data_IF_840632193082
#
_entry.id   IF_840632193082
#
_cell.length_a   1.000
_cell.length_b   1.000
_cell.length_c   1.000
_cell.angle_alpha   90.00
_cell.angle_beta   90.00
_cell.angle_gamma   90.00
#
_symmetry.space_group_name_H-M   'P 1'
#
loop_
_entity.id
_entity.type
_entity.pdbx_description
1 polymer ?
#
# COMPACT_ATOMS: atom_id res chain seq x y z
N UNK A 1 -15.63 8.68 13.01
CA UNK A 1 -15.53 8.77 11.08
C UNK A 1 -14.05 8.70 10.76
N UNK A 2 -14.23 7.12 9.80
CA UNK A 2 -12.43 6.77 9.16
C UNK A 2 -12.34 7.58 7.98
N UNK A 3 -11.16 8.39 8.19
CA UNK A 3 -10.50 9.16 6.73
C UNK A 3 -9.89 7.74 5.59
N UNK A 4 -10.56 7.75 4.96
CA UNK A 4 -9.56 7.06 3.78
C UNK A 4 -8.31 7.07 2.87
N UNK A 5 -7.32 6.87 2.90
CA UNK A 5 -5.98 7.01 2.58
C UNK A 5 -6.12 7.01 1.48
N UNK A 6 -6.66 5.89 0.59
CA UNK A 6 -6.64 5.66 -1.14
C UNK A 6 -7.62 5.95 -1.81
N UNK A 7 -7.36 6.08 -3.08
CA UNK A 7 -8.35 6.75 -4.02
C UNK A 7 -9.26 5.26 -4.47
N UNK A 8 -10.47 5.38 -3.78
CA UNK A 8 -11.17 4.37 -4.27
C UNK A 8 -11.20 3.52 -5.54
N UNK A 9 -11.57 4.88 -6.59
CA UNK A 9 -11.52 4.32 -7.99
C UNK A 9 -10.68 3.95 -8.26
N UNK A 10 -9.51 4.65 -8.09
CA UNK A 10 -7.87 4.40 -8.53
C UNK A 10 -7.82 2.55 -8.01
N UNK A 11 -8.07 2.43 -6.86
CA UNK A 11 -8.00 1.13 -6.29
C UNK A 11 -8.67 0.18 -7.42
N UNK A 12 -9.86 1.06 -7.28
CA UNK A 12 -10.70 -0.81 -8.44
C UNK A 12 -10.71 -0.47 -9.90
N UNK A 13 -10.11 0.37 -10.30
CA UNK A 13 -9.72 0.75 -11.79
C UNK A 13 -8.26 -0.30 -11.96
N UNK A 14 -7.03 -0.35 -10.91
CA UNK A 14 -5.88 -1.21 -11.15
C UNK A 14 -6.22 -2.23 -10.60
N UNK A 15 -6.88 -2.33 -9.83
CA UNK A 15 -6.58 -4.22 -8.97
C UNK A 15 -6.93 -5.53 -9.96
N UNK A 16 -6.46 -6.70 -9.57
CA UNK A 16 -6.88 -7.59 -10.55
C UNK A 16 -8.14 -8.25 -9.56
N UNK A 17 -8.28 -9.81 -10.33
CA UNK A 17 -9.70 -9.97 -9.24
C UNK A 17 -9.41 -10.34 -8.00
N UNK A 18 -8.05 -10.73 -7.54
CA UNK A 18 -7.80 -10.69 -6.18
C UNK A 18 -7.32 -9.37 -5.20
N UNK A 19 -7.44 -8.44 -5.70
CA UNK A 19 -7.51 -7.42 -5.15
C UNK A 19 -6.46 -6.65 -4.81
N UNK A 20 -5.25 -7.82 -6.02
CA UNK A 20 -3.58 -7.24 -5.95
C UNK A 20 -3.65 -6.32 -7.00
N UNK A 21 -2.49 -5.18 -6.36
CA UNK A 21 -1.97 -3.84 -7.73
C UNK A 21 -0.94 -4.58 -7.65
N UNK A 22 0.10 -4.65 -9.13
CA UNK A 22 1.76 -4.40 -9.34
C UNK A 22 2.48 -4.00 -8.82
N UNK A 23 3.49 -4.03 -8.61
CA UNK A 23 4.37 -3.15 -7.71
C UNK A 23 4.74 -2.19 -8.58
N UNK A 24 4.79 -2.57 -10.22
CA UNK A 24 5.12 -1.07 -10.90
C UNK A 24 4.32 0.34 -10.54
N UNK A 25 3.16 0.11 -9.84
CA UNK A 25 1.98 1.07 -9.84
C UNK A 25 2.04 1.24 -8.28
N UNK A 26 2.65 2.46 -7.68
CA UNK A 26 3.00 2.59 -6.70
C UNK A 26 2.07 3.16 -5.46
N UNK A 27 2.36 2.67 -4.43
CA UNK A 27 0.81 2.75 -3.38
C UNK A 27 0.83 4.38 -3.32
N UNK A 28 1.61 5.16 -3.25
CA UNK A 28 1.46 6.88 -3.15
C UNK A 28 1.04 7.28 -4.27
N UNK A 29 0.97 6.74 -5.19
CA UNK A 29 0.20 7.37 -6.41
C UNK A 29 -1.32 7.16 -6.65
N UNK A 30 -1.70 6.14 -5.32
CA UNK A 30 -3.04 6.35 -5.27
C UNK A 30 -3.79 6.95 -3.75
N UNK A 31 -2.92 8.04 -3.30
CA UNK A 31 -3.42 8.64 -1.82
C UNK A 31 -4.67 9.19 -2.80
N UNK A 32 -5.38 9.74 -2.12
CA UNK A 32 -6.61 10.81 -2.05
C UNK A 32 -5.84 11.84 -1.89
N UNK A 33 -6.42 13.14 -2.47
CA UNK A 33 -5.81 14.41 -3.09
C UNK A 33 -5.72 14.80 -1.59
N UNK A 34 -6.64 14.57 -0.11
CA UNK A 34 -6.50 14.91 1.55
C UNK A 34 -5.41 14.20 2.10
N UNK A 35 -4.53 13.14 0.98
CA UNK A 35 -3.81 12.50 1.81
C UNK A 35 -2.28 12.23 1.16
N UNK A 36 -2.78 13.57 0.34
CA UNK A 36 -0.93 13.38 -0.73
C UNK A 36 0.47 14.19 -0.06
N UNK A 37 0.29 14.34 0.99
CA UNK A 37 1.23 15.11 1.59
C UNK A 37 1.69 13.50 2.93
N UNK A 38 0.87 12.73 2.61
CA UNK A 38 1.45 11.63 3.96
C UNK A 38 2.86 10.77 3.88
N UNK A 39 3.42 10.83 4.54
CA UNK A 39 4.83 10.34 4.15
C UNK A 39 5.15 8.61 4.53
N UNK A 40 4.03 7.85 4.99
CA UNK A 40 4.20 6.64 5.00
C UNK A 40 2.94 6.00 5.12
N UNK A 41 2.71 4.56 4.32
CA UNK A 41 0.95 3.86 4.58
C UNK A 41 1.43 2.74 4.81
N UNK A 42 1.17 1.79 5.64
CA UNK A 42 1.07 0.72 5.63
C UNK A 42 0.32 -0.28 4.75
N UNK A 43 0.99 -1.34 4.16
CA UNK A 43 0.10 -2.17 2.89
C UNK A 43 0.49 -3.47 3.33
N UNK A 44 -0.43 -4.37 2.49
CA UNK A 44 -0.12 -5.39 2.40
C UNK A 44 0.70 -6.14 1.20
N UNK A 45 1.89 -6.52 1.00
CA UNK A 45 2.34 -6.77 0.06
C UNK A 45 2.97 -8.53 -0.86
N UNK A 46 2.71 -8.59 -1.54
CA UNK A 46 2.72 -10.41 -1.85
C UNK A 46 4.40 -10.13 -2.29
N UNK A 47 5.00 -11.07 -1.59
CA UNK A 47 6.07 -11.25 -2.39
C UNK A 47 6.94 -12.50 -3.61
N UNK A 48 8.41 -12.49 -3.97
CA UNK A 48 8.47 -13.21 -5.24
C UNK A 48 8.64 -14.78 -4.54
N UNK A 49 8.35 -14.90 -3.13
CA UNK A 49 8.45 -16.32 -2.71
C UNK A 49 7.25 -16.72 -2.30
N UNK A 50 6.46 -15.98 -2.80
CA UNK A 50 4.58 -16.39 -2.48
C UNK A 50 4.21 -15.92 -1.04
N UNK A 51 5.27 -15.50 -0.65
CA UNK A 51 4.86 -14.92 0.94
C UNK A 51 4.41 -13.62 0.94
N UNK A 52 2.92 -13.22 1.60
CA UNK A 52 2.19 -11.88 2.28
C UNK A 52 2.36 -11.44 3.71
N UNK A 53 2.80 -10.52 3.34
CA UNK A 53 2.99 -9.40 4.62
C UNK A 53 2.58 -8.19 4.81
N UNK A 54 2.47 -7.85 6.03
CA UNK A 54 2.00 -6.30 5.85
C UNK A 54 3.05 -5.36 6.34
N UNK A 55 3.82 -4.57 5.31
CA UNK A 55 4.80 -3.70 5.58
C UNK A 55 4.38 -2.11 5.53
N UNK A 56 5.50 -1.11 5.86
CA UNK A 56 5.17 0.44 5.38
C UNK A 56 5.94 0.88 4.48
N UNK A 57 5.07 1.40 4.00
CA UNK A 57 5.72 2.22 2.57
C UNK A 57 5.77 3.45 3.15
N UNK A 58 7.58 3.86 3.35
CA UNK A 58 8.17 5.24 3.47
C UNK A 58 8.52 6.29 2.82
N UNK A 59 8.55 7.26 2.84
CA UNK A 59 8.99 8.09 2.23
C UNK A 59 10.71 8.22 2.43
N UNK A 60 11.67 8.68 2.02
CA UNK A 60 13.13 9.14 2.48
C UNK A 60 13.46 10.31 1.88
N UNK A 61 13.43 11.79 3.07
CA UNK A 61 13.78 13.08 2.45
C UNK A 61 15.28 13.01 1.84
N UNK A 62 15.84 12.50 2.27
CA UNK A 62 17.38 12.54 2.00
C UNK A 62 17.37 12.32 -0.04
N UNK A 63 16.60 11.39 -0.15
CA UNK A 63 16.75 11.19 -1.80
C UNK A 63 15.40 11.32 -2.51
N UNK A 64 14.60 11.60 -1.84
CA UNK A 64 12.95 12.22 -2.48
C UNK A 64 12.67 10.94 -2.91
N UNK A 65 12.74 9.76 -2.31
CA UNK A 65 12.17 8.64 -2.99
C UNK A 65 11.03 7.62 -2.16
N UNK A 66 10.39 6.62 -2.03
CA UNK A 66 9.75 6.21 -1.37
C UNK A 66 10.24 4.51 -1.75
N UNK A 67 10.29 3.47 -0.03
CA UNK A 67 10.58 2.09 -0.56
C UNK A 67 9.66 1.40 0.52
N UNK A 68 9.64 0.39 0.28
CA UNK A 68 8.97 -1.09 1.13
C UNK A 68 9.97 -1.21 2.38
N UNK A 69 9.22 -0.84 3.75
CA UNK A 69 10.42 -1.48 4.77
C UNK A 69 10.85 -2.95 4.77
N UNK A 70 11.81 -2.93 5.56
CA UNK A 70 12.12 -4.48 5.86
C UNK A 70 13.25 -4.68 4.68
N UNK A 71 13.57 -3.61 3.80
CA UNK A 71 14.72 -4.26 2.89
C UNK A 71 14.06 -5.11 1.56
N UNK A 72 12.56 -4.83 1.46
CA UNK A 72 12.24 -5.90 0.39
C UNK A 72 12.43 -5.23 -1.05
N UNK A 73 12.34 -3.99 -0.98
CA UNK A 73 12.41 -3.49 -2.14
C UNK A 73 12.32 -4.54 -3.48
N UNK A 74 13.03 -5.13 -4.44
CA UNK A 74 12.21 -5.85 -5.94
C UNK A 74 12.30 -7.31 -5.00
N UNK A 75 11.72 -7.21 -4.07
CA UNK A 75 11.07 -8.60 -3.69
C UNK A 75 9.52 -8.43 -3.62
N UNK A 76 9.03 -7.45 -3.90
CA UNK A 76 7.66 -6.73 -3.76
C UNK A 76 7.14 -7.25 -5.17
N UNK A 77 5.96 -8.15 -5.33
CA UNK A 77 5.70 -7.56 -6.97
C UNK A 77 4.44 -7.22 -6.88
N UNK A 78 3.69 -7.45 -5.65
CA UNK A 78 2.15 -6.75 -6.05
C UNK A 78 1.91 -6.32 -4.23
N UNK A 79 0.89 -5.62 -4.59
CA UNK A 79 0.53 -5.14 -3.10
C UNK A 79 -1.52 -4.57 -3.30
N UNK A 80 -1.69 -4.58 -1.73
CA UNK A 80 -2.84 -4.04 -1.72
C UNK A 80 -3.46 -3.19 -0.39
N UNK A 81 -4.26 -2.27 -0.59
CA UNK A 81 -4.40 -1.70 0.72
C UNK A 81 -4.82 -2.79 2.09
N UNK A 82 -4.85 -2.28 2.79
CA UNK A 82 -4.99 -3.01 4.55
C UNK A 82 -7.06 -3.31 4.80
N UNK A 83 -6.93 -4.26 4.83
CA UNK A 83 -8.90 -4.62 5.12
C UNK A 83 -8.76 -3.53 6.22
N UNK A 84 -10.50 -2.28 5.97
CA UNK A 84 -10.68 -2.06 7.25
C UNK A 84 -11.82 -2.75 8.06
N UNK A 85 -12.00 -3.30 7.72
CA UNK A 85 -13.07 -4.22 8.67
C UNK A 85 -12.69 -4.68 9.68
N UNK A 86 -11.28 -5.11 9.41
CA UNK A 86 -10.48 -6.03 11.12
C UNK A 86 -10.35 -5.00 11.80
N UNK A 87 -10.37 -4.14 11.81
CA UNK A 87 -10.03 -3.37 13.18
C UNK A 87 -11.69 -3.61 13.79
N UNK A 88 -12.58 -4.32 13.62
CA UNK A 88 -13.92 -3.89 13.73
C UNK A 88 -13.89 -5.18 14.79
N UNK A 89 -13.17 -6.03 14.76
CA UNK A 89 -13.48 -7.60 15.18
C UNK A 89 -13.05 -6.86 16.82
N UNK A 90 -12.43 -5.95 17.42
CA UNK A 90 -11.48 -5.73 18.66
C UNK A 90 -13.21 -5.69 19.45
N UNK A 91 -12.66 -6.34 20.28
CA UNK A 91 -14.48 -6.31 21.47
C UNK A 91 -13.88 -5.77 22.58
#
# INVERSE_FOLDING_TARGET
MRKEIFNKELIEKYRDENGWILAVCKPEEFFNDSEKKRREVTVMVSLKNNRVTVVKRMYWEYDNSWSYGRNLGTSVIAWQPLPESYKKVIR
#
